data_IF_060978981147
#
_entry.id   IF_060978981147
#
_cell.length_a   1.000
_cell.length_b   1.000
_cell.length_c   1.000
_cell.angle_alpha   90.00
_cell.angle_beta   90.00
_cell.angle_gamma   90.00
#
_symmetry.space_group_name_H-M   'P 1'
#
loop_
_entity.id
_entity.type
_entity.pdbx_description
1 polymer ?
#
# COMPACT_ATOMS: atom_id res chain seq x y z
N UNK A 1 9.07 -19.16 3.37
CA UNK A 1 10.52 -18.96 3.66
C UNK A 1 10.58 -18.00 2.78
N UNK A 2 12.04 -17.16 3.31
CA UNK A 2 11.79 -16.01 2.69
C UNK A 2 12.84 -15.75 1.19
N UNK A 3 12.17 -14.19 0.71
CA UNK A 3 13.08 -13.91 -0.47
C UNK A 3 14.36 -13.71 -0.91
N UNK A 4 15.10 -13.94 0.23
CA UNK A 4 16.87 -13.78 0.36
C UNK A 4 17.21 -15.49 -0.35
N UNK A 5 16.62 -16.39 0.13
CA UNK A 5 16.43 -17.62 -0.04
C UNK A 5 16.17 -17.82 -1.53
N UNK A 6 15.34 -17.34 -2.39
CA UNK A 6 15.04 -17.17 -3.56
C UNK A 6 16.25 -16.45 -4.71
N UNK A 7 16.73 -15.77 -4.01
CA UNK A 7 17.07 -14.42 -4.97
C UNK A 7 18.88 -14.90 -4.50
N UNK A 8 19.32 -15.77 -3.95
CA UNK A 8 20.75 -15.86 -3.85
C UNK A 8 21.37 -17.57 -4.35
N UNK A 9 22.80 -17.39 -4.36
CA UNK A 9 23.04 -19.28 -5.11
C UNK A 9 23.23 -19.34 -3.70
N UNK A 10 22.54 -20.77 -4.07
CA UNK A 10 22.87 -21.99 -2.50
C UNK A 10 22.80 -23.11 -2.77
N UNK A 11 22.07 -23.19 -3.74
CA UNK A 11 21.72 -24.73 -4.44
C UNK A 11 22.62 -25.33 -5.17
N UNK A 12 23.30 -26.60 -4.56
CA UNK A 12 24.59 -26.88 -5.65
C UNK A 12 23.87 -27.53 -6.39
N UNK A 13 24.62 -28.01 -8.17
CA UNK A 13 24.80 -29.16 -8.78
C UNK A 13 25.20 -30.20 -8.21
N UNK A 14 25.17 -31.68 -9.57
CA UNK A 14 25.61 -32.40 -8.88
C UNK A 14 27.80 -32.52 -9.24
N UNK A 15 28.00 -31.60 -9.54
CA UNK A 15 29.15 -30.91 -9.70
C UNK A 15 29.63 -29.74 -8.45
N UNK A 16 29.16 -29.58 -7.26
CA UNK A 16 28.97 -28.69 -6.38
C UNK A 16 28.76 -27.29 -6.76
N UNK A 17 28.57 -27.20 -7.74
CA UNK A 17 28.42 -26.00 -7.83
C UNK A 17 27.37 -25.37 -7.59
N UNK A 18 27.62 -23.99 -7.07
CA UNK A 18 26.12 -23.24 -5.81
C UNK A 18 25.47 -22.29 -7.38
N UNK A 19 24.06 -22.56 -7.68
CA UNK A 19 23.14 -21.72 -8.48
C UNK A 19 21.83 -21.47 -7.84
N UNK A 20 21.24 -20.45 -8.04
CA UNK A 20 19.70 -19.89 -8.15
C UNK A 20 19.04 -20.79 -8.35
N UNK A 21 17.86 -21.25 -7.39
CA UNK A 21 16.63 -21.76 -7.45
C UNK A 21 15.73 -21.96 -8.75
N UNK A 22 16.56 -21.06 -9.69
CA UNK A 22 15.31 -21.03 -10.41
C UNK A 22 15.70 -20.91 -11.57
N UNK A 23 17.34 -21.29 -12.01
CA UNK A 23 18.29 -21.56 -13.02
C UNK A 23 18.38 -22.85 -13.23
N UNK A 24 18.23 -23.84 -12.24
CA UNK A 24 18.61 -25.21 -12.35
C UNK A 24 16.86 -26.06 -12.06
N UNK A 25 17.25 -27.43 -12.80
CA UNK A 25 15.99 -28.13 -13.12
C UNK A 25 16.26 -29.26 -12.11
N UNK A 26 15.21 -30.06 -11.65
CA UNK A 26 14.75 -30.85 -10.08
C UNK A 26 15.97 -32.39 -10.89
N UNK A 27 16.16 -32.34 -12.07
CA UNK A 27 17.00 -33.77 -12.53
C UNK A 27 18.82 -33.15 -12.45
N UNK A 28 19.00 -31.91 -12.05
CA UNK A 28 20.37 -31.45 -12.25
C UNK A 28 20.61 -31.34 -10.66
N UNK A 29 20.09 -31.38 -9.89
CA UNK A 29 20.19 -31.71 -8.43
C UNK A 29 21.09 -32.68 -7.90
N UNK A 30 21.72 -32.86 -6.42
CA UNK A 30 22.78 -33.88 -6.72
C UNK A 30 22.04 -35.28 -5.61
N UNK A 31 22.44 -36.35 -5.96
CA UNK A 31 21.30 -37.57 -6.37
C UNK A 31 21.14 -37.94 -4.36
N UNK A 32 22.19 -37.15 -3.07
CA UNK A 32 21.76 -37.33 -2.51
C UNK A 32 20.28 -36.98 -1.65
N UNK A 33 19.81 -36.18 -2.53
CA UNK A 33 18.50 -35.66 -2.26
C UNK A 33 17.49 -36.82 -2.97
N UNK A 34 16.75 -37.15 -2.13
CA UNK A 34 15.61 -38.52 -2.52
C UNK A 34 14.30 -37.72 -3.26
N UNK A 35 14.88 -37.42 -4.39
CA UNK A 35 13.69 -36.66 -5.48
C UNK A 35 12.44 -36.78 -5.79
N UNK A 36 12.35 -38.08 -5.39
CA UNK A 36 10.69 -39.22 -5.62
C UNK A 36 10.18 -38.73 -4.13
N UNK A 37 10.43 -38.07 -3.16
CA UNK A 37 9.55 -37.81 -2.45
C UNK A 37 8.85 -36.07 -2.03
N UNK A 38 7.56 -36.30 -2.29
CA UNK A 38 6.38 -35.37 -2.29
C UNK A 38 6.91 -33.82 -1.71
N UNK A 39 7.62 -34.11 -0.93
CA UNK A 39 8.08 -32.71 0.23
C UNK A 39 8.90 -32.41 -0.70
N UNK A 40 10.00 -32.68 -1.72
CA UNK A 40 10.70 -32.26 -2.59
C UNK A 40 10.24 -31.56 -3.61
N UNK A 41 9.13 -31.99 -4.48
CA UNK A 41 8.32 -31.52 -5.34
C UNK A 41 7.68 -30.31 -4.88
N UNK A 42 7.17 -30.47 -3.59
CA UNK A 42 6.53 -29.10 -3.32
C UNK A 42 7.02 -28.09 -3.01
N UNK A 43 8.55 -28.07 -2.46
CA UNK A 43 9.79 -27.86 -2.38
C UNK A 43 10.23 -26.69 -3.66
N UNK A 44 10.62 -27.50 -4.51
CA UNK A 44 10.63 -27.21 -6.12
C UNK A 44 9.76 -26.34 -6.37
N UNK A 45 8.28 -26.73 -6.70
CA UNK A 45 7.72 -25.54 -6.89
C UNK A 45 7.77 -24.53 -6.27
N UNK A 46 7.96 -24.27 -4.73
CA UNK A 46 7.54 -23.10 -4.05
C UNK A 46 9.08 -22.40 -4.38
N UNK A 47 9.83 -22.66 -4.47
CA UNK A 47 11.61 -22.23 -5.55
C UNK A 47 11.56 -21.60 -6.34
N UNK A 48 10.24 -22.23 -7.38
CA UNK A 48 10.08 -21.96 -9.05
C UNK A 48 11.45 -22.48 -9.94
N UNK A 49 11.94 -23.63 -9.66
CA UNK A 49 12.75 -24.44 -10.32
C UNK A 49 12.01 -24.73 -12.07
N UNK A 50 13.14 -24.86 -12.77
CA UNK A 50 12.95 -24.40 -14.32
C UNK A 50 12.26 -25.57 -14.57
N UNK A 51 11.16 -25.33 -15.19
CA UNK A 51 10.57 -26.83 -15.93
C UNK A 51 10.98 -27.31 -17.03
N UNK A 52 10.78 -28.72 -17.78
CA UNK A 52 11.25 -29.19 -19.25
C UNK A 52 10.19 -29.01 -19.56
N UNK A 53 9.80 -28.88 -21.22
CA UNK A 53 8.48 -29.01 -21.98
C UNK A 53 9.66 -30.07 -23.10
N UNK A 54 8.08 -31.06 -23.45
CA UNK A 54 8.11 -31.81 -24.90
C UNK A 54 7.90 -31.14 -25.85
N UNK A 55 8.35 -31.68 -26.88
CA UNK A 55 8.18 -30.88 -28.78
C UNK A 55 7.08 -32.05 -29.60
N UNK A 56 6.33 -31.27 -30.53
CA UNK A 56 5.47 -32.45 -31.66
C UNK A 56 5.06 -31.16 -32.02
N UNK A 57 4.62 -30.77 -33.45
CA UNK A 57 4.57 -30.72 -34.93
C UNK A 57 3.64 -29.05 -35.06
N UNK A 58 4.36 -28.55 -36.44
CA UNK A 58 4.09 -28.06 -37.78
C UNK A 58 2.78 -27.47 -38.11
N UNK A 59 3.41 -26.25 -39.05
CA UNK A 59 3.41 -25.45 -40.12
C UNK A 59 1.40 -25.23 -40.51
N UNK A 60 2.60 -23.66 -41.19
CA UNK A 60 1.91 -22.71 -42.75
C UNK A 60 0.43 -21.91 -42.70
N UNK A 61 1.42 -20.69 -43.72
CA UNK A 61 0.83 -19.53 -44.46
C UNK A 61 0.42 -18.27 -43.94
N UNK A 62 0.89 -17.05 -45.10
CA UNK A 62 0.69 -15.92 -45.57
C UNK A 62 0.77 -14.58 -44.74
N UNK A 63 1.90 -14.08 -45.50
CA UNK A 63 2.69 -12.58 -45.04
C UNK A 63 2.97 -11.22 -45.42
N UNK A 64 1.84 -10.79 -46.77
CA UNK A 64 1.90 -9.97 -47.38
C UNK A 64 0.81 -8.94 -46.87
N UNK A 65 0.07 -8.73 -46.80
CA UNK A 65 -0.64 -7.89 -46.59
C UNK A 65 -0.59 -7.55 -45.07
N UNK A 66 0.11 -7.62 -44.08
CA UNK A 66 0.31 -7.82 -42.49
C UNK A 66 1.02 -6.37 -42.48
N UNK A 67 2.45 -6.44 -43.42
CA UNK A 67 3.39 -5.45 -43.16
C UNK A 67 2.93 -3.77 -43.98
N UNK A 68 2.07 -3.65 -44.39
CA UNK A 68 0.81 -2.53 -45.03
C UNK A 68 0.61 -1.87 -44.07
N UNK A 69 -0.81 -2.99 -42.92
CA UNK A 69 -1.27 -2.22 -42.09
C UNK A 69 -0.54 -2.10 -41.29
N UNK A 70 0.90 -3.03 -40.51
CA UNK A 70 1.77 -2.70 -39.52
C UNK A 70 2.74 -1.00 -39.59
N UNK A 71 2.69 -0.13 -40.72
CA UNK A 71 3.10 0.74 -40.97
C UNK A 71 1.73 1.54 -40.33
N UNK A 72 0.60 1.56 -41.26
CA UNK A 72 -0.58 2.75 -40.66
C UNK A 72 -0.72 2.28 -39.51
N UNK A 73 -0.39 1.63 -38.22
CA UNK A 73 -0.26 1.34 -36.79
C UNK A 73 0.63 2.42 -36.29
N UNK A 74 2.05 2.29 -36.55
CA UNK A 74 2.78 3.02 -35.96
C UNK A 74 2.97 4.56 -36.22
N UNK A 75 2.52 5.20 -37.30
CA UNK A 75 2.01 6.28 -37.47
C UNK A 75 1.16 6.99 -36.73
N UNK A 76 0.07 6.46 -36.06
CA UNK A 76 -0.84 6.71 -35.39
C UNK A 76 -0.33 6.22 -33.75
N UNK A 77 0.44 5.55 -33.46
CA UNK A 77 0.71 5.77 -31.93
C UNK A 77 1.56 6.17 -31.81
N UNK A 78 3.04 7.10 -32.64
CA UNK A 78 3.39 8.30 -32.08
C UNK A 78 2.56 9.27 -32.04
N UNK A 79 0.75 9.71 -31.87
CA UNK A 79 0.45 10.63 -31.63
C UNK A 79 -0.66 10.75 -30.85
N UNK A 80 -0.89 9.48 -29.70
CA UNK A 80 -2.15 9.41 -28.48
C UNK A 80 -1.58 9.47 -27.19
N UNK A 81 -2.14 10.68 -26.40
CA UNK A 81 -2.55 10.26 -24.93
C UNK A 81 -2.65 9.21 -24.60
N UNK A 82 -2.98 8.91 -22.92
CA UNK A 82 -3.23 7.89 -22.00
C UNK A 82 -4.46 7.27 -22.30
N UNK A 83 -5.43 7.97 -23.01
CA UNK A 83 -6.67 7.13 -22.95
C UNK A 83 -6.57 6.47 -24.55
N UNK A 84 -5.65 5.94 -25.22
CA UNK A 84 -5.13 5.38 -26.03
C UNK A 84 -4.63 4.22 -26.46
N UNK A 85 -4.12 3.54 -24.21
CA UNK A 85 -3.63 2.45 -24.65
C UNK A 85 -4.77 1.47 -24.31
N UNK A 86 -6.29 2.07 -23.60
CA UNK A 86 -6.68 1.09 -23.69
C UNK A 86 -7.76 0.37 -24.43
N UNK A 87 -7.65 1.24 -25.84
CA UNK A 87 -8.01 0.87 -26.99
C UNK A 87 -7.09 0.11 -27.49
N UNK A 88 -5.46 -0.23 -27.41
CA UNK A 88 -4.83 -0.88 -28.04
C UNK A 88 -5.26 -2.14 -27.22
N UNK A 89 -5.24 -2.28 -25.74
CA UNK A 89 -5.35 -3.77 -24.61
C UNK A 89 -6.33 -4.27 -25.53
N UNK A 90 -7.38 -3.76 -25.84
CA UNK A 90 -8.44 -4.29 -26.23
C UNK A 90 -8.33 -4.71 -27.77
N UNK A 91 -7.34 -4.10 -28.56
CA UNK A 91 -7.26 -4.51 -29.82
C UNK A 91 -5.90 -5.89 -30.07
N UNK A 92 -5.29 -5.69 -28.92
CA UNK A 92 -4.04 -6.81 -28.18
C UNK A 92 -4.69 -7.83 -27.90
N UNK A 93 -6.10 -8.29 -27.04
CA UNK A 93 -6.93 -8.93 -26.98
C UNK A 93 -7.82 -9.86 -28.00
N UNK A 94 -8.04 -8.74 -28.49
CA UNK A 94 -8.71 -9.17 -29.94
C UNK A 94 -7.92 -10.28 -31.10
N UNK A 95 -6.69 -9.86 -31.22
CA UNK A 95 -5.98 -10.72 -32.14
C UNK A 95 -4.95 -11.33 -31.23
N UNK A 96 -5.25 -12.20 -29.97
CA UNK A 96 -4.77 -12.97 -29.37
C UNK A 96 -5.82 -14.23 -29.45
N UNK A 97 -6.92 -13.84 -29.39
CA UNK A 97 -8.27 -14.80 -29.77
C UNK A 97 -8.16 -15.48 -31.18
N UNK A 98 -7.24 -14.93 -31.92
CA UNK A 98 -7.63 -15.38 -33.60
C UNK A 98 -6.38 -15.59 -34.14
N UNK A 99 -5.42 -16.16 -33.93
CA UNK A 99 -4.02 -16.64 -34.32
C UNK A 99 -3.10 -17.93 -34.28
N UNK A 100 -2.73 -18.64 -35.08
CA UNK A 100 -2.02 -20.00 -34.91
C UNK A 100 -0.47 -19.05 -35.10
N UNK A 101 0.48 -20.32 -34.08
CA UNK A 101 2.01 -20.12 -33.82
C UNK A 101 2.77 -19.43 -34.80
N UNK A 102 4.18 -18.94 -34.43
CA UNK A 102 4.87 -18.77 -34.59
C UNK A 102 5.46 -17.62 -35.33
N UNK A 103 4.26 -17.05 -36.14
CA UNK A 103 4.82 -15.51 -36.99
C UNK A 103 5.14 -14.73 -36.15
N UNK A 104 4.22 -14.00 -34.65
CA UNK A 104 4.08 -12.76 -34.24
C UNK A 104 4.44 -13.20 -32.90
N UNK A 105 5.47 -13.68 -32.46
CA UNK A 105 6.26 -13.83 -31.18
C UNK A 105 7.20 -12.67 -31.25
N UNK A 106 8.11 -12.13 -32.88
CA UNK A 106 8.56 -11.79 -33.21
C UNK A 106 7.87 -10.09 -33.36
N UNK A 107 7.11 -10.32 -34.07
CA UNK A 107 5.75 -8.75 -34.01
C UNK A 107 5.98 -8.38 -32.77
N UNK A 108 5.27 -9.28 -31.44
CA UNK A 108 5.53 -9.03 -30.06
C UNK A 108 6.69 -8.50 -29.51
N UNK A 109 7.24 -9.40 -29.68
CA UNK A 109 9.15 -8.94 -28.99
C UNK A 109 9.51 -7.49 -29.34
N UNK A 110 9.60 -6.90 -30.96
CA UNK A 110 9.84 -6.25 -31.33
C UNK A 110 8.73 -4.64 -30.70
N UNK A 111 7.58 -4.72 -30.52
CA UNK A 111 6.94 -3.96 -29.50
C UNK A 111 7.15 -3.68 -28.23
N UNK A 112 7.79 -4.89 -27.64
CA UNK A 112 7.43 -4.95 -26.29
C UNK A 112 9.25 -4.02 -26.09
N UNK A 113 10.20 -4.44 -27.31
CA UNK A 113 11.36 -3.73 -27.04
C UNK A 113 11.19 -2.40 -27.25
N UNK A 114 10.21 -2.13 -28.24
CA UNK A 114 10.11 -0.58 -28.31
C UNK A 114 9.48 0.30 -27.08
N UNK A 115 8.40 -0.84 -26.56
CA UNK A 115 8.17 0.10 -25.14
C UNK A 115 9.20 0.35 -24.10
N UNK A 116 9.51 -0.97 -24.03
CA UNK A 116 10.77 -1.28 -22.98
C UNK A 116 11.74 0.46 -23.28
N UNK A 117 12.50 0.65 -24.59
CA UNK A 117 13.16 1.54 -24.42
C UNK A 117 12.51 3.08 -24.67
N UNK A 118 11.16 3.10 -24.66
CA UNK A 118 10.11 4.15 -24.80
C UNK A 118 10.52 4.33 -23.01
N UNK A 119 9.87 3.80 -22.15
CA UNK A 119 10.31 4.07 -20.76
C UNK A 119 11.37 3.58 -20.06
N UNK A 120 12.93 3.27 -20.94
CA UNK A 120 14.42 3.35 -20.19
C UNK A 120 14.18 4.96 -20.65
N UNK A 121 14.12 5.92 -21.67
CA UNK A 121 14.09 7.21 -22.27
C UNK A 121 13.45 7.96 -21.20
N UNK A 122 12.48 7.50 -20.20
CA UNK A 122 11.92 8.38 -19.14
C UNK A 122 12.69 8.08 -17.99
N UNK A 123 13.54 7.52 -17.82
CA UNK A 123 14.26 6.93 -16.80
C UNK A 123 15.57 7.53 -16.67
N UNK A 124 15.81 9.06 -17.37
CA UNK A 124 17.22 9.83 -17.56
C UNK A 124 16.55 11.07 -17.44
N UNK A 125 15.24 11.02 -16.11
CA UNK A 125 15.53 12.36 -15.62
C UNK A 125 16.91 12.26 -14.42
N UNK A 126 17.67 12.86 -14.56
CA UNK A 126 19.05 13.43 -13.86
C UNK A 126 19.39 12.41 -12.22
N UNK A 127 19.73 11.48 -12.25
CA UNK A 127 20.64 11.33 -10.64
C UNK A 127 21.10 12.10 -10.62
N UNK A 128 21.35 13.21 -10.10
CA UNK A 128 22.12 14.24 -9.37
C UNK A 128 22.80 13.20 -8.36
N UNK A 129 24.13 13.29 -8.50
CA UNK A 129 24.95 12.66 -7.05
C UNK A 129 24.46 13.39 -6.05
N UNK A 130 23.66 13.46 -5.01
CA UNK A 130 23.96 14.22 -3.80
C UNK A 130 24.81 13.06 -2.64
N UNK A 131 26.17 13.41 -2.46
CA UNK A 131 26.94 13.32 -1.58
C UNK A 131 26.07 14.47 -0.30
N UNK A 132 25.66 13.67 0.09
CA UNK A 132 25.11 13.60 2.07
C UNK A 132 26.57 13.39 2.39
N UNK A 133 27.05 14.28 2.75
CA UNK A 133 27.74 14.34 4.12
C UNK A 133 27.07 15.93 4.75
N UNK A 134 25.89 15.52 5.09
CA UNK A 134 25.00 16.71 5.74
C UNK A 134 25.44 16.62 7.24
N UNK A 135 26.15 17.57 7.63
CA UNK A 135 26.77 18.08 8.91
C UNK A 135 26.03 19.23 9.19
N UNK A 136 24.69 18.79 10.10
CA UNK A 136 23.31 19.97 10.72
C UNK A 136 23.82 20.60 11.55
N UNK A 137 25.20 21.11 11.93
CA UNK A 137 25.87 22.05 12.86
C UNK A 137 26.65 23.24 12.34
N UNK A 138 26.85 23.20 10.94
CA UNK A 138 27.53 24.52 10.78
C UNK A 138 27.25 25.15 9.37
N UNK A 139 26.33 26.09 9.62
CA UNK A 139 26.17 26.78 8.42
C UNK A 139 27.45 27.47 7.69
N UNK A 140 28.09 27.33 6.71
CA UNK A 140 29.08 28.59 6.70
C UNK A 140 28.24 30.39 5.97
N UNK A 141 29.24 31.05 6.39
CA UNK A 141 28.59 32.63 6.05
C UNK A 141 28.71 32.87 4.59
N UNK A 142 29.19 32.23 3.85
CA UNK A 142 29.08 32.15 2.44
C UNK A 142 27.20 31.61 2.22
N UNK A 143 27.36 30.17 2.76
CA UNK A 143 25.67 29.43 2.56
C UNK A 143 24.56 29.85 3.04
N UNK A 144 24.96 30.97 4.69
CA UNK A 144 23.76 31.77 4.93
C UNK A 144 23.86 32.87 3.92
N UNK A 145 24.65 33.82 3.38
CA UNK A 145 24.58 34.62 2.49
C UNK A 145 23.38 34.44 1.10
N UNK A 146 23.61 32.89 0.90
CA UNK A 146 23.12 32.36 -0.53
C UNK A 146 21.69 32.22 -0.04
N UNK A 147 21.47 31.52 1.16
CA UNK A 147 19.99 31.43 2.08
C UNK A 147 19.57 32.31 1.71
N UNK A 148 20.01 33.94 2.76
CA UNK A 148 19.60 35.62 2.95
C UNK A 148 19.05 35.56 1.69
N UNK A 149 20.36 35.66 0.11
CA UNK A 149 19.93 35.97 -0.64
C UNK A 149 18.86 35.59 -1.71
N UNK A 150 18.79 34.26 -1.38
CA UNK A 150 17.49 33.21 -1.92
C UNK A 150 16.47 33.26 -1.54
N UNK A 151 16.30 33.58 0.21
CA UNK A 151 14.71 33.46 1.01
C UNK A 151 14.66 34.78 0.88
N UNK A 152 15.04 36.16 1.01
CA UNK A 152 15.10 37.30 1.17
C UNK A 152 14.81 38.14 0.13
N UNK A 153 15.44 38.14 -0.79
CA UNK A 153 15.58 39.23 -2.09
C UNK A 153 14.85 38.01 -3.04
N UNK A 154 14.98 37.13 -3.47
CA UNK A 154 14.20 36.41 -4.77
C UNK A 154 13.08 35.52 -4.31
N UNK A 155 12.77 35.51 -2.73
CA UNK A 155 11.18 34.77 -2.50
C UNK A 155 10.00 35.01 -3.03
N UNK A 156 10.16 36.33 -3.69
CA UNK A 156 8.98 36.77 -4.52
C UNK A 156 8.64 35.78 -5.73
N UNK A 157 9.97 35.88 -6.66
CA UNK A 157 10.18 35.14 -7.90
C UNK A 157 10.02 33.96 -7.33
N UNK A 158 10.43 33.00 -6.59
CA UNK A 158 10.16 31.39 -6.76
C UNK A 158 8.34 31.19 -6.16
N UNK A 159 8.12 31.96 -5.71
CA UNK A 159 6.45 32.05 -5.21
C UNK A 159 5.54 32.38 -6.28
N UNK A 160 6.07 33.18 -7.36
CA UNK A 160 5.12 33.45 -8.81
C UNK A 160 5.33 31.97 -9.47
N UNK A 161 6.52 31.26 -9.15
CA UNK A 161 7.43 30.18 -10.34
C UNK A 161 6.60 29.27 -10.31
N UNK A 162 5.86 28.98 -8.24
CA UNK A 162 5.30 27.98 -7.91
C UNK A 162 3.81 27.83 -8.92
N UNK A 163 3.27 27.50 -9.85
CA UNK A 163 2.35 27.36 -10.42
C UNK A 163 1.94 26.30 -10.07
N UNK A 164 0.09 26.28 -9.10
CA UNK A 164 -0.47 25.39 -8.47
C UNK A 164 -1.31 25.08 -9.41
N UNK A 165 -1.01 23.25 -10.51
CA UNK A 165 -1.82 22.65 -10.73
C UNK A 165 -3.23 22.29 -9.65
N UNK A 166 -4.39 22.56 -9.85
CA UNK A 166 -5.79 21.44 -9.47
C UNK A 166 -5.78 20.42 -10.13
N UNK A 167 -5.89 19.12 -10.07
CA UNK A 167 -6.44 18.13 -10.27
C UNK A 167 -7.39 18.02 -9.85
N UNK A 168 -8.77 18.11 -10.17
CA UNK A 168 -10.14 17.85 -10.22
C UNK A 168 -10.30 16.58 -10.35
N UNK A 169 -10.10 15.62 -9.37
CA UNK A 169 -10.64 14.02 -9.69
C UNK A 169 -12.39 13.75 -8.98
N UNK A 170 -13.10 13.21 -9.93
CA UNK A 170 -14.60 13.19 -9.72
C UNK A 170 -14.77 12.00 -8.77
N UNK A 171 -14.87 11.68 -7.59
CA UNK A 171 -14.93 10.74 -6.61
C UNK A 171 -16.22 10.44 -6.37
N UNK A 172 -16.92 9.01 -6.64
CA UNK A 172 -17.92 8.66 -6.74
C UNK A 172 -17.94 7.77 -5.06
N UNK A 173 -18.98 8.55 -4.54
CA UNK A 173 -18.80 7.87 -3.03
C UNK A 173 -20.42 7.09 -2.99
N UNK A 174 -20.41 5.65 -2.94
CA UNK A 174 -21.29 5.59 -2.28
C UNK A 174 -21.98 5.36 -0.80
N UNK A 175 -23.21 5.84 -1.10
CA UNK A 175 -24.17 6.51 0.36
C UNK A 175 -24.88 5.55 0.79
N UNK A 176 -24.46 5.10 1.91
CA UNK A 176 -25.68 4.58 2.98
C UNK A 176 -26.63 4.91 3.51
N UNK A 177 -27.47 4.65 3.75
CA UNK A 177 -29.32 5.57 4.24
C UNK A 177 -28.30 5.76 5.06
N UNK A 178 -27.89 4.83 6.47
CA UNK A 178 -28.03 5.05 7.95
C UNK A 178 -26.17 5.87 8.43
N UNK A 179 -25.68 6.41 7.48
CA UNK A 179 -24.44 7.09 7.41
C UNK A 179 -24.28 8.23 8.44
N UNK A 180 -24.04 7.89 9.78
CA UNK A 180 -23.85 8.13 11.41
C UNK A 180 -22.36 9.26 10.85
N UNK A 181 -22.12 10.53 10.94
CA UNK A 181 -20.68 10.70 10.45
C UNK A 181 -19.89 10.82 12.12
N UNK A 182 -18.83 10.11 11.51
CA UNK A 182 -17.91 9.44 12.69
C UNK A 182 -17.26 10.97 13.83
N UNK A 183 -17.64 12.30 13.04
CA UNK A 183 -17.21 13.19 13.66
C UNK A 183 -17.87 14.33 14.21
N UNK A 184 -18.93 13.89 14.23
CA UNK A 184 -20.49 14.43 15.13
C UNK A 184 -20.42 13.24 16.18
N UNK A 185 -20.19 12.02 16.15
CA UNK A 185 -20.65 10.83 17.27
C UNK A 185 -19.38 11.42 18.05
N UNK A 186 -17.97 11.51 18.03
CA UNK A 186 -16.73 11.64 18.70
C UNK A 186 -16.94 12.64 19.29
N UNK A 187 -17.24 13.75 18.30
CA UNK A 187 -18.18 14.96 19.21
C UNK A 187 -18.86 15.44 20.09
N UNK A 188 -19.59 14.17 19.97
CA UNK A 188 -21.12 14.03 21.14
C UNK A 188 -20.41 13.15 22.60
N UNK A 189 -19.65 12.16 22.37
CA UNK A 189 -18.94 11.55 23.57
C UNK A 189 -17.71 12.00 23.76
N UNK A 190 -16.62 13.00 23.28
CA UNK A 190 -15.80 13.22 24.07
C UNK A 190 -14.93 14.83 23.86
N UNK A 191 -16.40 14.74 23.60
CA UNK A 191 -16.33 16.51 23.51
C UNK A 191 -14.77 17.39 22.49
N UNK A 192 -14.24 16.16 22.07
CA UNK A 192 -13.08 16.77 20.75
C UNK A 192 -11.95 16.08 21.57
N UNK A 193 -12.04 15.84 22.97
CA UNK A 193 -10.68 15.68 23.65
C UNK A 193 -10.11 14.37 23.53
N UNK A 194 -9.01 14.02 23.16
CA UNK A 194 -8.33 12.88 22.52
C UNK A 194 -8.42 12.06 24.04
N UNK A 195 -8.64 10.39 23.16
CA UNK A 195 -8.99 9.19 23.61
C UNK A 195 -7.72 8.77 24.56
N UNK A 196 -6.44 9.20 24.33
CA UNK A 196 -5.06 8.72 24.55
C UNK A 196 -5.09 9.86 25.87
N UNK A 197 -4.45 10.95 25.49
CA UNK A 197 -3.99 12.03 26.33
C UNK A 197 -4.95 12.69 26.75
N UNK A 198 -6.31 13.02 26.62
CA UNK A 198 -6.93 13.92 27.48
C UNK A 198 -6.88 15.18 26.87
N UNK A 199 -5.99 15.27 25.53
CA UNK A 199 -6.25 16.91 25.23
C UNK A 199 -6.81 17.30 24.02
N UNK A 200 -7.59 18.65 25.08
CA UNK A 200 -8.94 19.16 23.76
C UNK A 200 -7.85 20.59 23.42
N UNK A 201 -8.28 20.68 22.01
CA UNK A 201 -7.21 21.50 21.20
C UNK A 201 -8.73 22.24 20.56
N UNK A 202 -8.79 23.69 21.00
CA UNK A 202 -9.85 24.99 21.17
C UNK A 202 -9.12 25.83 20.29
N UNK A 203 -8.51 25.53 18.95
CA UNK A 203 -7.56 26.65 18.26
C UNK A 203 -8.63 27.39 17.61
N UNK A 204 -9.70 27.58 17.10
CA UNK A 204 -10.38 28.48 16.75
C UNK A 204 -11.85 27.88 16.89
N UNK A 205 -13.16 28.86 16.21
CA UNK A 205 -14.60 29.16 16.50
C UNK A 205 -15.09 27.53 16.91
N UNK A 206 -15.52 26.96 18.06
CA UNK A 206 -16.01 25.78 18.37
C UNK A 206 -16.71 25.22 16.99
N UNK A 207 -16.16 24.08 16.26
CA UNK A 207 -15.96 22.67 17.42
C UNK A 207 -14.01 22.57 17.16
N UNK A 208 -14.02 21.96 18.29
CA UNK A 208 -12.41 21.63 18.64
C UNK A 208 -11.75 20.51 17.24
N UNK A 209 -10.33 20.82 17.53
CA UNK A 209 -9.92 20.38 16.66
C UNK A 209 -9.27 18.52 16.93
N UNK A 210 -9.88 17.55 16.58
CA UNK A 210 -9.33 16.30 16.65
C UNK A 210 -9.80 15.75 15.30
N UNK A 211 -8.98 14.74 15.12
CA UNK A 211 -8.87 13.51 13.89
C UNK A 211 -9.31 12.22 14.24
N UNK A 212 -10.16 11.78 13.63
CA UNK A 212 -10.75 10.76 13.46
C UNK A 212 -9.61 9.50 12.72
N UNK A 213 -9.42 8.62 13.62
CA UNK A 213 -8.69 7.15 13.54
C UNK A 213 -9.19 6.47 13.51
N UNK A 214 -9.22 5.20 12.58
CA UNK A 214 -9.63 3.96 11.98
C UNK A 214 -9.11 2.75 12.44
N UNK A 215 -9.53 2.36 13.27
CA UNK A 215 -9.11 1.24 14.06
C UNK A 215 -8.62 -0.31 13.16
N UNK A 216 -9.66 -0.47 11.96
CA UNK A 216 -9.75 -1.36 10.75
C UNK A 216 -9.40 -0.97 9.70
N UNK A 217 -8.36 -0.85 8.84
CA UNK A 217 -8.27 0.25 8.01
C UNK A 217 -8.63 -1.05 6.88
N UNK A 218 -9.43 -1.05 6.50
CA UNK A 218 -9.65 -1.58 5.16
C UNK A 218 -9.88 -0.23 4.13
N UNK A 219 -9.05 -0.16 3.56
CA UNK A 219 -8.83 1.04 2.47
C UNK A 219 -10.91 1.16 1.73
N UNK A 220 -11.39 2.25 2.59
CA UNK A 220 -12.89 2.83 2.34
C UNK A 220 -13.77 2.28 1.40
N UNK A 221 -13.58 0.99 1.34
CA UNK A 221 -14.45 -0.22 0.49
C UNK A 221 -15.72 -0.85 1.15
N UNK A 222 -15.33 -1.00 2.79
CA UNK A 222 -16.32 -1.21 3.24
C UNK A 222 -17.71 -0.46 4.20
N UNK A 223 -19.20 -0.53 4.05
CA UNK A 223 -19.76 0.30 4.92
C UNK A 223 -19.54 0.21 6.18
N UNK A 224 -19.01 -0.44 7.21
CA UNK A 224 -18.94 -0.63 7.92
C UNK A 224 -17.54 0.56 8.80
N UNK A 225 -16.60 0.40 8.06
CA UNK A 225 -15.07 1.26 8.21
C UNK A 225 -16.20 2.49 8.52
N UNK A 226 -16.76 3.41 8.54
CA UNK A 226 -17.00 4.87 9.42
C UNK A 226 -18.50 4.55 10.19
N UNK A 227 -18.52 3.02 10.48
CA UNK A 227 -19.26 2.99 11.80
C UNK A 227 -18.40 3.54 13.48
N UNK A 228 -19.27 3.65 14.70
CA UNK A 228 -19.07 3.71 15.62
C UNK A 228 -17.93 3.33 16.23
N UNK A 229 -17.83 1.76 16.09
CA UNK A 229 -17.04 0.91 17.18
C UNK A 229 -15.60 0.93 16.14
N UNK A 230 -15.92 1.41 14.92
CA UNK A 230 -14.19 1.57 14.16
C UNK A 230 -13.67 2.50 14.13
N UNK A 231 -13.73 3.74 15.09
CA UNK A 231 -13.39 5.21 15.10
C UNK A 231 -12.98 5.89 16.51
N UNK A 232 -12.14 6.20 16.11
CA UNK A 232 -11.05 6.75 17.74
C UNK A 232 -11.38 8.63 17.72
N UNK A 233 -10.67 8.94 18.59
CA UNK A 233 -11.27 10.64 18.67
C UNK A 233 -9.82 10.75 19.11
N UNK A 234 -8.45 10.97 18.47
CA UNK A 234 -7.49 11.48 19.06
C UNK A 234 -7.02 12.58 18.24
N UNK A 235 -6.08 13.59 18.85
CA UNK A 235 -5.28 14.82 18.76
C UNK A 235 -4.55 14.73 17.60
N UNK A 236 -4.14 15.65 16.93
CA UNK A 236 -2.72 15.38 15.58
C UNK A 236 -1.58 14.45 16.27
N UNK A 237 -1.29 14.67 17.50
CA UNK A 237 -0.01 14.60 18.17
C UNK A 237 -0.62 13.01 18.10
N UNK A 238 -1.52 12.30 19.00
CA UNK A 238 -1.64 11.10 18.82
C UNK A 238 -1.68 10.36 17.60
N UNK A 239 -2.90 10.91 16.68
CA UNK A 239 -3.17 10.91 15.68
C UNK A 239 -2.29 9.73 14.29
N UNK A 240 -0.69 11.16 14.31
CA UNK A 240 0.16 11.00 13.59
C UNK A 240 1.09 10.07 14.10
N UNK A 241 1.12 9.94 15.17
CA UNK A 241 1.62 8.44 16.28
C UNK A 241 1.29 7.08 15.48
N UNK A 242 -0.26 6.91 15.63
CA UNK A 242 -0.56 5.62 15.90
C UNK A 242 -1.12 5.39 13.92
N UNK A 243 -0.95 6.59 13.32
CA UNK A 243 -0.91 6.67 11.82
C UNK A 243 0.60 5.79 11.14
N UNK A 244 1.88 6.53 11.71
CA UNK A 244 2.96 6.45 10.95
C UNK A 244 3.80 5.96 11.87
N UNK A 245 3.50 5.67 13.10
CA UNK A 245 4.07 5.05 14.43
C UNK A 245 4.19 3.46 14.25
N UNK A 246 4.36 2.42 14.57
CA UNK A 246 4.14 0.93 15.21
C UNK A 246 3.08 0.97 16.15
N UNK A 247 2.26 0.71 16.32
CA UNK A 247 0.89 0.45 16.52
C UNK A 247 0.64 -0.89 17.11
N UNK A 248 -0.12 -1.59 18.05
CA UNK A 248 -0.73 -2.37 18.73
C UNK A 248 -1.90 -1.97 19.04
N UNK A 249 -3.21 -2.14 18.34
CA UNK A 249 -4.44 -2.25 18.44
C UNK A 249 -5.55 -3.17 19.36
N UNK A 250 -4.83 -4.74 18.97
CA UNK A 250 -5.81 -5.86 18.98
C UNK A 250 -6.03 -6.00 20.48
N UNK A 251 -5.28 -5.41 21.50
CA UNK A 251 -5.91 -5.98 22.97
C UNK A 251 -7.22 -4.49 22.82
N UNK A 252 -7.77 -4.11 21.85
CA UNK A 252 -8.79 -3.23 21.98
C UNK A 252 -9.99 -4.36 21.61
N UNK A 253 -10.01 -5.14 21.08
CA UNK A 253 -11.07 -6.45 20.39
C UNK A 253 -10.94 -7.17 21.70
N UNK A 254 -10.14 -7.82 22.88
CA UNK A 254 -9.57 -8.30 23.56
C UNK A 254 -10.82 -8.27 24.72
N UNK A 255 -10.67 -6.77 25.22
CA UNK A 255 -11.10 -5.91 25.65
C UNK A 255 -12.74 -6.06 25.94
N UNK A 256 -12.95 -5.92 24.33
CA UNK A 256 -14.40 -6.10 24.01
C UNK A 256 -14.79 -6.93 24.33
N UNK A 257 -14.09 -8.52 24.14
CA UNK A 257 -14.44 -9.79 24.43
C UNK A 257 -14.90 -9.52 25.93
N UNK A 258 -14.12 -9.47 26.83
CA UNK A 258 -13.95 -9.21 28.45
C UNK A 258 -15.34 -8.68 28.47
N UNK A 259 -15.75 -7.28 28.28
CA UNK A 259 -16.79 -6.81 28.15
C UNK A 259 -18.17 -7.01 28.12
N UNK A 260 -17.90 -8.03 26.97
CA UNK A 260 -19.37 -9.72 26.15
C UNK A 260 -19.69 -10.35 27.78
N UNK A 261 -18.46 -10.66 28.23
CA UNK A 261 -18.46 -11.82 28.97
C UNK A 261 -18.48 -10.91 30.72
N UNK A 262 -18.98 -9.78 30.67
CA UNK A 262 -18.96 -9.19 32.43
C UNK A 262 -17.97 -8.90 33.13
N UNK A 263 -16.61 -10.00 32.40
CA UNK A 263 -15.55 -9.74 33.25
C UNK A 263 -14.56 -8.20 33.22
N UNK A 264 -15.17 -7.36 32.61
CA UNK A 264 -14.38 -6.12 32.45
C UNK A 264 -15.43 -4.90 32.97
N UNK A 265 -15.46 -4.09 34.01
CA UNK A 265 -16.27 -2.86 34.42
C UNK A 265 -15.48 -1.61 34.13
N UNK A 266 -16.53 -0.71 33.92
CA UNK A 266 -15.82 0.77 33.98
C UNK A 266 -15.14 1.58 35.19
N UNK A 267 -14.63 2.14 35.05
CA UNK A 267 -13.79 2.55 36.05
C UNK A 267 -14.30 4.62 36.07
N UNK A 268 -14.68 5.15 37.37
CA UNK A 268 -14.68 6.46 37.58
C UNK A 268 -12.77 7.15 36.86
N UNK A 269 -13.09 8.09 36.04
CA UNK A 269 -11.64 8.79 35.72
C UNK A 269 -12.14 10.37 36.37
N UNK A 270 -11.50 10.66 37.19
CA UNK A 270 -11.44 11.84 37.78
C UNK A 270 -11.11 13.21 36.60
N UNK A 271 -10.08 12.82 35.95
CA UNK A 271 -9.67 13.98 34.97
C UNK A 271 -10.29 13.83 33.55
N UNK A 272 -11.41 12.95 33.26
CA UNK A 272 -12.32 12.90 32.47
C UNK A 272 -13.48 13.13 32.85
N UNK A 273 -14.15 13.56 34.46
CA UNK A 273 -15.62 13.72 34.70
C UNK A 273 -16.25 12.63 34.11
N UNK A 274 -16.21 10.84 34.55
CA UNK A 274 -16.73 10.00 34.20
C UNK A 274 -16.50 8.72 33.97
N UNK A 275 -17.57 7.68 34.11
CA UNK A 275 -16.96 6.17 34.05
C UNK A 275 -16.76 5.72 32.49
N UNK A 276 -15.19 5.13 32.67
CA UNK A 276 -14.85 4.98 31.24
C UNK A 276 -14.03 3.57 31.35
N UNK A 277 -13.80 2.67 30.20
CA UNK A 277 -13.30 1.22 29.94
C UNK A 277 -11.74 2.03 29.37
N UNK A 278 -10.63 1.45 30.42
CA UNK A 278 -9.52 1.59 30.34
C UNK A 278 -8.89 0.50 29.90
N UNK A 279 -7.89 1.27 28.51
CA UNK A 279 -7.39 -0.25 27.90
C UNK A 279 -6.18 -0.24 27.24
N UNK A 280 -5.04 -0.81 27.63
CA UNK A 280 -4.03 -1.09 27.48
C UNK A 280 -3.77 -1.29 25.75
N UNK A 281 -3.16 0.08 25.53
CA UNK A 281 -2.63 -0.41 23.79
C UNK A 281 -1.08 -0.23 24.00
N UNK A 282 -0.21 -0.91 22.63
CA UNK A 282 1.32 -0.63 22.70
C UNK A 282 0.97 0.35 21.50
N UNK A 283 1.97 1.37 21.56
CA UNK A 283 2.21 2.41 21.16
C UNK A 283 4.02 3.07 20.81
N UNK A 284 4.80 2.60 19.73
CA UNK A 284 5.86 2.62 19.85
C UNK A 284 7.13 1.87 20.84
N UNK A 285 6.34 0.73 21.21
CA UNK A 285 6.74 0.20 22.02
C UNK A 285 6.74 0.35 23.61
N UNK A 286 5.40 0.98 23.65
CA UNK A 286 5.61 1.86 25.12
C UNK A 286 3.62 1.55 25.48
N UNK A 287 3.51 0.69 26.41
CA UNK A 287 2.43 0.36 26.50
C UNK A 287 2.00 2.28 26.99
N UNK A 288 0.16 2.22 26.69
CA UNK A 288 -0.65 3.60 27.01
C UNK A 288 -1.42 3.34 27.05
N UNK A 289 -2.36 3.70 28.07
CA UNK A 289 -4.04 3.76 27.84
C UNK A 289 -4.54 4.44 27.49
N UNK A 290 -6.22 3.96 26.56
CA UNK A 290 -7.01 4.49 25.86
C UNK A 290 -8.10 4.20 26.78
N UNK A 291 -9.05 5.19 26.74
CA UNK A 291 -10.37 5.56 27.56
C UNK A 291 -12.03 5.26 26.72
N UNK A 292 -12.24 4.53 26.51
CA UNK A 292 -13.55 4.33 25.75
C UNK A 292 -14.84 4.65 26.88
N UNK A 293 -15.83 5.31 26.26
CA UNK A 293 -16.92 5.99 27.00
C UNK A 293 -17.76 4.57 27.00
N UNK A 294 -18.67 4.59 27.89
CA UNK A 294 -19.77 2.94 28.21
C UNK A 294 -20.52 2.80 26.71
N UNK A 295 -20.82 3.98 26.23
CA UNK A 295 -21.79 4.25 25.27
C UNK A 295 -20.92 3.19 23.85
N UNK A 296 -19.47 4.04 23.55
CA UNK A 296 -18.61 3.42 23.02
C UNK A 296 -17.79 2.65 22.56
N UNK A 297 -17.50 1.71 24.32
CA UNK A 297 -17.53 0.47 24.11
C UNK A 297 -18.26 -0.68 24.14
N UNK A 298 -19.81 -0.49 24.55
CA UNK A 298 -21.19 -1.27 23.89
C UNK A 298 -21.24 -1.39 22.49
N UNK A 299 -20.55 -0.36 21.83
CA UNK A 299 -21.19 -0.58 20.30
C UNK A 299 -19.93 -1.52 19.77
N UNK A 300 -18.80 -1.54 20.21
CA UNK A 300 -17.36 -2.80 20.08
C UNK A 300 -17.99 -3.63 20.16
N UNK A 301 -18.76 -3.58 22.05
CA UNK A 301 -18.62 -5.22 21.98
C UNK A 301 -20.17 -5.96 21.46
N UNK A 302 -21.18 -4.97 20.87
CA UNK A 302 -22.06 -5.87 19.52
C UNK A 302 -21.40 -6.00 18.33
N UNK A 303 -20.29 -5.18 17.90
CA UNK A 303 -19.65 -5.70 16.50
C UNK A 303 -18.72 -7.00 16.75
N UNK A 304 -18.65 -7.29 18.11
CA UNK A 304 -17.99 -8.60 18.51
C UNK A 304 -18.60 -9.65 18.51
N UNK A 305 -19.83 -9.47 19.09
CA UNK A 305 -21.15 -10.57 19.37
C UNK A 305 -21.18 -10.94 18.01
N UNK A 306 -21.68 -9.75 17.09
CA UNK A 306 -22.23 -10.10 15.72
C UNK A 306 -21.37 -10.85 15.05
N UNK A 307 -20.33 -10.70 14.93
CA UNK A 307 -19.06 -11.52 14.28
C UNK A 307 -18.75 -12.64 14.77
N UNK A 308 -19.00 -12.93 16.26
CA UNK A 308 -18.94 -14.50 16.35
C UNK A 308 -20.87 -15.24 15.46
N UNK A 309 -21.51 -14.93 15.90
CA UNK A 309 -22.79 -15.44 15.70
C UNK A 309 -22.74 -15.36 13.94
N UNK A 310 -21.75 -15.19 13.34
CA UNK A 310 -21.68 -14.97 11.83
C UNK A 310 -20.36 -16.56 11.02
N UNK A 311 -19.88 -17.08 12.34
CA UNK A 311 -19.59 -18.30 12.19
C UNK A 311 -20.90 -19.53 11.78
#
# INVERSE_FOLDING_TARGET
>A
MGKLVKNHKWLPDKQGKFHLPKSISLSELHDDLEINKQSVVNLAKKLELKEEIDEGDNEGIGTNDRKKQLNLIKDKLNSLTENGLIKIENLMSSLLENSDEENDINTIFEIKEALEEATRNTSNIEKEKDKDDFNWNHLTVDEEEIIQRNYGENLINRLNEISSEYKTTNKKEMKSKNKINPKMYLKQEYDGSCQICNTRLAITKNPPLFFVYRILTLQNKRGWANLEFNVICLCPNCWSILRYGNSNLKNIFHYAEKVAENEFAAEHVDERGGSYYIIDIEILGKTREIYYSQNHMQKLTGFYRASQNSK
#
